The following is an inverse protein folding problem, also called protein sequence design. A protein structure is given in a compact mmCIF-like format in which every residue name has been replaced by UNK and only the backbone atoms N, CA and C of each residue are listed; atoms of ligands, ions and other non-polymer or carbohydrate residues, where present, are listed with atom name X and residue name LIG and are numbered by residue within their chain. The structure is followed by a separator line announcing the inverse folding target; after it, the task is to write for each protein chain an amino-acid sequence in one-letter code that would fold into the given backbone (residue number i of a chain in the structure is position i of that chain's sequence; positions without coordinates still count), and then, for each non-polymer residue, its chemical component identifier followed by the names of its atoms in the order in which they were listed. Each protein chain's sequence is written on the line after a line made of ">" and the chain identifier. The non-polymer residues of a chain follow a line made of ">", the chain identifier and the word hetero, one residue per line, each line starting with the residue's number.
data_IF_900627069387
#
_entry.id   IF_900627069387
#
_cell.length_a   1.000
_cell.length_b   1.000
_cell.length_c   1.000
_cell.angle_alpha   90.00
_cell.angle_beta   90.00
_cell.angle_gamma   90.00
#
_symmetry.space_group_name_H-M   'P 1'
#
loop_
_entity.id
_entity.type
_entity.pdbx_description
1 polymer ?
#
# COMPACT_ATOMS: atom_id res chain seq x y z
N UNK A 1 -0.37 20.94 10.04
CA UNK A 1 0.86 21.47 10.34
C UNK A 1 1.25 20.65 11.32
N UNK A 2 1.34 20.83 12.28
CA UNK A 2 1.43 20.67 13.61
C UNK A 2 2.55 18.79 13.64
N UNK A 3 1.38 18.06 13.19
CA UNK A 3 1.36 16.55 12.90
C UNK A 3 2.24 16.03 12.11
N UNK A 4 2.54 16.64 10.42
CA UNK A 4 3.43 17.12 9.50
C UNK A 4 4.91 17.00 9.92
N UNK A 5 5.20 18.15 10.93
CA UNK A 5 6.10 19.13 11.16
C UNK A 5 6.92 17.79 12.65
N UNK A 6 6.23 17.42 13.05
CA UNK A 6 6.46 15.95 14.23
C UNK A 6 6.85 15.07 13.32
N UNK A 7 6.36 14.25 12.23
CA UNK A 7 5.97 13.16 11.70
C UNK A 7 7.79 13.60 11.07
N UNK A 8 8.33 14.57 10.50
CA UNK A 8 9.47 14.72 9.71
C UNK A 8 10.83 15.02 10.70
N UNK A 9 10.28 15.12 11.96
CA UNK A 9 11.12 15.21 13.34
C UNK A 9 11.40 14.33 13.56
N UNK A 10 10.86 13.11 13.73
CA UNK A 10 10.68 12.04 14.33
C UNK A 10 11.36 11.04 13.91
N UNK A 11 11.08 11.23 12.05
CA UNK A 11 11.70 10.24 11.48
C UNK A 11 13.39 10.83 10.30
N UNK A 12 13.87 11.71 11.07
CA UNK A 12 15.16 12.59 10.87
C UNK A 12 14.82 13.17 9.49
N UNK A 13 13.71 13.22 8.61
CA UNK A 13 13.95 13.61 7.31
C UNK A 13 14.00 14.94 6.91
N UNK A 14 15.11 14.52 6.09
CA UNK A 14 15.94 16.30 5.11
C UNK A 14 14.89 17.06 4.80
N UNK A 15 14.92 18.32 4.44
CA UNK A 15 13.71 19.63 4.30
C UNK A 15 13.54 19.29 2.80
N UNK A 16 14.58 18.86 1.94
CA UNK A 16 14.70 18.24 0.57
C UNK A 16 13.65 16.95 0.68
N UNK A 17 13.51 16.39 1.11
CA UNK A 17 12.83 14.88 1.20
C UNK A 17 11.32 15.55 2.11
N UNK A 18 11.48 16.25 2.83
CA UNK A 18 10.28 17.15 3.55
C UNK A 18 9.32 17.56 2.82
N UNK A 19 9.82 18.63 1.62
CA UNK A 19 9.37 19.64 0.63
C UNK A 19 8.87 18.33 -0.56
N UNK A 20 9.03 17.25 -1.40
CA UNK A 20 8.62 16.45 -1.81
C UNK A 20 7.47 15.34 -1.32
N UNK A 21 7.64 14.71 0.29
CA UNK A 21 6.57 13.77 0.61
C UNK A 21 5.51 15.13 0.91
N UNK A 22 5.67 16.49 1.35
CA UNK A 22 4.29 17.67 1.41
C UNK A 22 3.69 17.77 -0.03
N UNK A 23 4.02 17.56 -1.36
CA UNK A 23 3.15 17.35 -2.63
C UNK A 23 2.42 16.19 -3.22
N UNK A 24 2.57 15.30 -1.91
CA UNK A 24 1.30 14.39 -1.26
C UNK A 24 0.22 14.44 -0.79
N UNK A 25 0.15 15.89 -0.10
CA UNK A 25 -0.63 16.42 0.45
C UNK A 25 -2.10 16.68 -0.61
N UNK A 26 -3.37 16.29 0.18
CA UNK A 26 -4.81 16.01 -0.93
C UNK A 26 -4.32 14.97 -1.90
N UNK A 27 -3.32 13.50 -1.84
CA UNK A 27 -3.94 12.84 -2.65
C UNK A 27 -5.10 11.52 -1.86
N UNK A 28 -5.23 10.70 -2.38
CA UNK A 28 -6.36 9.83 -1.90
C UNK A 28 -5.26 8.58 -2.02
N UNK A 29 -4.71 8.12 -0.98
CA UNK A 29 -4.00 7.00 -0.83
C UNK A 29 -4.42 5.62 -0.51
N UNK A 30 -3.96 5.38 -1.18
CA UNK A 30 -3.99 3.58 -1.48
C UNK A 30 -2.72 2.53 -0.85
N UNK A 31 -2.93 1.55 -0.07
CA UNK A 31 -1.55 0.76 -0.03
C UNK A 31 -1.90 -0.72 -0.17
N UNK A 32 -1.49 -1.32 -0.79
CA UNK A 32 -1.53 -3.05 -1.14
C UNK A 32 -0.66 -3.70 -0.42
N UNK A 33 -1.09 -4.82 0.32
CA UNK A 33 -0.09 -5.25 1.00
C UNK A 33 -0.19 -6.78 0.59
N UNK A 34 0.84 -7.22 0.53
CA UNK A 34 0.92 -8.61 -0.10
C UNK A 34 1.42 -10.01 0.93
N UNK A 35 0.21 -10.39 1.46
CA UNK A 35 -0.57 -11.68 2.35
C UNK A 35 -0.15 -13.14 1.83
N UNK A 36 0.53 -13.04 0.36
CA UNK A 36 0.31 -14.75 -0.46
C UNK A 36 1.73 -15.36 0.29
N UNK A 37 2.83 -14.96 0.70
CA UNK A 37 3.68 -15.65 1.29
C UNK A 37 3.83 -16.59 2.92
N UNK A 38 4.65 -17.19 3.29
CA UNK A 38 5.16 -18.03 4.16
C UNK A 38 5.36 -17.46 5.50
N UNK A 39 4.96 -17.03 6.48
CA UNK A 39 5.24 -16.90 7.71
C UNK A 39 6.27 -17.68 8.66
N UNK A 40 6.82 -18.84 7.67
CA UNK A 40 7.60 -19.80 8.62
C UNK A 40 8.84 -19.66 8.03
N UNK A 41 9.81 -18.39 8.71
CA UNK A 41 11.51 -18.76 8.05
C UNK A 41 11.74 -19.14 9.92
N UNK A 42 13.22 -20.55 9.40
CA UNK A 42 13.58 -20.96 10.86
C UNK A 42 14.33 -20.10 11.86
N UNK A 43 14.34 -18.63 11.22
CA UNK A 43 15.44 -17.97 12.09
C UNK A 43 14.31 -16.83 12.32
N UNK A 44 13.74 -17.37 14.24
CA UNK A 44 13.04 -16.69 15.10
C UNK A 44 14.28 -15.09 15.70
N UNK A 45 15.35 -14.68 15.25
CA UNK A 45 16.21 -13.93 15.74
C UNK A 45 16.40 -12.61 14.48
N UNK A 46 15.65 -12.53 13.14
CA UNK A 46 15.21 -11.81 12.36
C UNK A 46 14.25 -10.91 12.32
N UNK A 47 13.53 -10.07 12.30
CA UNK A 47 12.43 -9.75 11.45
C UNK A 47 11.80 -10.72 10.33
N UNK A 48 10.47 -11.00 10.42
CA UNK A 48 10.26 -11.21 9.16
C UNK A 48 9.71 -10.52 8.16
N UNK A 49 9.37 -11.02 6.52
CA UNK A 49 8.81 -10.47 5.81
C UNK A 49 7.47 -9.67 6.37
N UNK A 50 7.06 -10.37 6.84
CA UNK A 50 5.78 -9.83 7.37
C UNK A 50 5.66 -8.68 8.59
N UNK A 51 6.60 -8.66 9.69
CA UNK A 51 6.93 -7.69 10.25
C UNK A 51 8.07 -6.47 9.42
N UNK A 52 8.33 -6.70 8.78
CA UNK A 52 9.35 -5.51 7.56
C UNK A 52 7.88 -4.63 7.26
N UNK A 53 6.71 -5.41 6.63
CA UNK A 53 6.01 -5.41 5.77
C UNK A 53 4.92 -4.17 6.90
N UNK A 54 4.58 -4.74 8.08
CA UNK A 54 3.81 -4.32 9.23
C UNK A 54 4.91 -3.01 9.30
N UNK A 55 5.83 -3.02 10.08
CA UNK A 55 6.63 -1.50 10.23
C UNK A 55 6.43 -0.46 8.61
N UNK A 56 6.60 -1.13 7.50
CA UNK A 56 6.14 -0.45 6.45
C UNK A 56 5.23 0.66 6.37
N UNK A 57 4.05 -0.26 6.88
CA UNK A 57 3.07 -0.02 6.66
C UNK A 57 1.90 1.13 6.99
N UNK A 58 2.89 0.83 8.76
CA UNK A 58 2.48 1.72 10.20
C UNK A 58 3.45 3.18 9.78
N UNK A 59 4.46 3.36 9.18
CA UNK A 59 5.23 4.71 9.02
C UNK A 59 4.67 5.24 7.61
N UNK A 60 3.76 4.21 6.87
CA UNK A 60 3.10 5.01 5.74
C UNK A 60 1.74 5.45 5.98
N UNK A 61 1.40 4.77 7.23
CA UNK A 61 0.04 5.39 7.67
C UNK A 61 0.14 6.73 8.96
N UNK A 62 1.07 6.72 9.29
CA UNK A 62 1.57 7.65 10.03
C UNK A 62 1.55 8.62 9.27
N UNK A 63 2.61 8.98 8.41
CA UNK A 63 2.81 9.85 7.49
C UNK A 63 1.04 10.43 6.42
N UNK A 64 0.65 9.88 6.45
CA UNK A 64 -0.91 9.68 5.07
C UNK A 64 -1.92 10.02 6.48
N UNK A 65 -1.85 9.88 7.44
CA UNK A 65 -2.53 10.60 8.37
C UNK A 65 -2.13 11.96 8.81
N UNK A 66 -0.90 12.55 8.08
CA UNK A 66 -0.55 13.84 8.21
C UNK A 66 -1.21 14.87 7.06
N UNK A 67 -1.74 14.02 5.66
CA UNK A 67 -1.59 14.80 4.56
C UNK A 67 -2.91 14.09 3.82
N UNK A 68 -3.67 13.11 4.47
CA UNK A 68 -5.10 12.53 4.31
C UNK A 68 -5.85 12.60 5.32
N UNK A 69 -6.72 13.58 5.32
CA UNK A 69 -7.93 13.69 6.51
C UNK A 69 -8.63 12.25 6.57
N UNK A 70 -8.97 11.70 5.77
CA UNK A 70 -9.89 10.47 5.42
C UNK A 70 -9.02 9.46 5.96
N UNK A 71 -7.90 9.21 6.03
CA UNK A 71 -7.00 7.97 6.72
C UNK A 71 -6.49 7.33 4.98
N UNK A 72 -6.10 6.15 5.04
CA UNK A 72 -5.43 5.17 4.24
C UNK A 72 -6.42 4.17 3.93
N UNK A 73 -6.04 3.50 2.76
CA UNK A 73 -7.56 2.63 2.49
C UNK A 73 -6.50 1.18 2.44
N UNK A 74 -6.20 0.27 3.13
CA UNK A 74 -5.07 -0.93 3.16
C UNK A 74 -5.87 -2.15 2.25
N UNK A 75 -5.38 -2.22 0.89
CA UNK A 75 -5.65 -3.94 0.66
C UNK A 75 -4.90 -4.74 0.77
N UNK A 76 -5.53 -5.70 0.96
CA UNK A 76 -4.95 -7.10 1.08
C UNK A 76 -5.05 -8.05 -0.52
N UNK A 77 -4.23 -8.71 -0.76
CA UNK A 77 -4.03 -9.64 -2.02
C UNK A 77 -5.08 -10.63 -1.69
N UNK A 78 -5.15 -11.67 -0.74
CA UNK A 78 -6.05 -12.54 -0.25
C UNK A 78 -6.84 -12.32 1.20
N UNK A 79 -6.88 -11.07 1.43
CA UNK A 79 -8.42 -10.75 2.41
C UNK A 79 -8.82 -9.27 1.96
N UNK A 80 -10.43 -9.28 2.93
CA UNK A 80 -10.72 -7.97 2.67
C UNK A 80 -10.34 -6.99 3.15
N UNK A 81 -10.11 -5.54 2.98
CA UNK A 81 -9.44 -4.69 3.31
C UNK A 81 -9.79 -3.70 4.18
N UNK A 82 -9.07 -2.74 4.55
CA UNK A 82 -9.09 -2.01 5.71
C UNK A 82 -9.66 -0.91 4.90
N UNK A 83 -10.39 -0.07 5.74
CA UNK A 83 -10.76 1.48 4.61
C UNK A 83 -10.63 2.17 6.26
N UNK A 84 -9.75 3.54 5.41
CA UNK A 84 -9.93 4.52 6.41
C UNK A 84 -8.86 4.32 7.80
N UNK A 85 -7.85 4.06 7.14
CA UNK A 85 -6.75 3.50 8.42
C UNK A 85 -6.51 5.03 8.95
N UNK A 86 -6.40 5.69 9.73
CA UNK A 86 -6.06 6.90 10.16
C UNK A 86 -4.71 6.53 11.49
N UNK A 87 -4.59 5.32 11.93
CA UNK A 87 -3.72 4.97 12.93
C UNK A 87 -3.37 3.94 12.88
N UNK A 88 -1.82 3.59 13.23
CA UNK A 88 -0.58 2.79 13.07
C UNK A 88 -0.86 1.65 14.22
N UNK A 89 -1.80 1.73 15.69
CA UNK A 89 -2.14 0.83 15.92
C UNK A 89 -3.04 -0.50 15.56
N UNK A 90 -4.18 0.39 14.55
CA UNK A 90 -5.35 -0.45 13.69
C UNK A 90 -4.46 -1.99 13.39
N UNK A 91 -3.20 -1.69 12.90
CA UNK A 91 -2.42 -2.71 12.09
C UNK A 91 -2.59 -3.85 13.38
N UNK A 92 -1.98 -3.33 14.61
CA UNK A 92 -0.97 -4.31 14.93
C UNK A 92 -2.68 -5.52 15.36
N UNK A 93 -3.97 -4.95 15.36
CA UNK A 93 -4.90 -6.45 15.07
C UNK A 93 -4.71 -7.30 14.19
N UNK A 94 -4.78 -6.17 12.84
CA UNK A 94 -4.50 -7.00 11.17
C UNK A 94 -3.58 -8.16 10.94
N UNK A 95 -2.23 -7.57 11.79
CA UNK A 95 -1.42 -8.39 11.29
C UNK A 95 -1.37 -9.96 12.61
N UNK A 96 -1.80 -9.53 13.20
CA UNK A 96 -2.45 -11.05 14.35
C UNK A 96 -2.56 -12.02 13.09
N UNK A 97 -3.60 -12.14 12.39
CA UNK A 97 -4.08 -13.03 11.50
C UNK A 97 -2.86 -13.74 10.39
N UNK A 98 -2.33 -14.89 10.50
CA UNK A 98 -1.47 -15.12 10.35
C UNK A 98 -1.46 -14.95 8.36
N UNK A 99 -0.34 -15.04 7.64
CA UNK A 99 -0.43 -14.83 6.29
C UNK A 99 -0.76 -16.47 6.03
N UNK A 100 -1.54 -16.49 4.77
CA UNK A 100 -2.23 -17.97 4.17
C UNK A 100 -1.46 -17.81 2.90
N UNK A 101 -0.42 -18.62 2.61
CA UNK A 101 0.26 -19.16 1.25
C UNK A 101 -1.09 -19.19 0.50
N UNK A 102 -1.01 -18.34 -0.89
CA UNK A 102 -1.37 -18.20 -1.75
C UNK A 102 -1.00 -17.05 -3.07
N UNK A 103 -2.25 -16.85 -3.99
CA UNK A 103 -1.75 -16.55 -5.17
C UNK A 103 -1.34 -14.98 -4.78
N UNK A 104 -0.83 -14.40 -5.57
CA UNK A 104 -0.41 -13.00 -5.81
C UNK A 104 -1.14 -11.82 -7.10
N UNK A 105 -2.61 -12.16 -6.72
CA UNK A 105 -3.84 -11.77 -7.75
C UNK A 105 -3.78 -9.86 -7.73
N UNK A 106 -2.42 -9.36 -8.07
CA UNK A 106 -2.25 -8.44 -8.06
C UNK A 106 -3.05 -7.20 -9.00
N UNK A 107 -3.56 -7.92 -10.19
CA UNK A 107 -4.32 -6.76 -11.40
C UNK A 107 -5.53 -6.65 -10.61
N UNK A 108 -6.00 -8.15 -10.64
CA UNK A 108 -7.76 -8.18 -9.81
C UNK A 108 -7.93 -7.52 -8.84
N UNK A 109 -7.34 -7.14 -7.65
CA UNK A 109 -7.06 -5.94 -6.77
C UNK A 109 -6.75 -4.34 -7.43
N UNK A 110 -5.79 -4.32 -8.10
CA UNK A 110 -5.85 -3.14 -8.71
C UNK A 110 -7.19 -2.80 -9.71
N UNK A 111 -8.02 -3.54 -10.42
CA UNK A 111 -9.02 -3.64 -11.15
C UNK A 111 -10.40 -3.01 -10.05
N UNK A 112 -9.98 -3.97 -8.59
CA UNK A 112 -10.84 -3.38 -7.27
C UNK A 112 -10.87 -1.95 -7.47
N UNK A 113 -9.79 -1.76 -6.91
CA UNK A 113 -9.14 -0.29 -6.34
C UNK A 113 -9.81 1.12 -7.19
N UNK A 114 -9.79 0.70 -8.48
CA UNK A 114 -9.99 1.56 -9.82
C UNK A 114 -11.63 1.55 -9.52
N UNK A 115 -12.40 0.34 -9.53
CA UNK A 115 -13.66 0.48 -9.35
C UNK A 115 -14.31 1.42 -7.73
N UNK A 116 -13.31 0.83 -6.80
CA UNK A 116 -14.23 1.46 -5.03
C UNK A 116 -13.37 3.28 -5.35
N UNK A 117 -12.35 3.13 -6.01
CA UNK A 117 -12.10 4.60 -5.81
C UNK A 117 -12.51 5.58 -7.18
N UNK A 118 -13.70 5.47 -7.85
CA UNK A 118 -14.03 5.90 -9.00
C UNK A 118 -14.15 7.41 -8.71
N UNK A 119 -15.23 7.76 -7.84
CA UNK A 119 -15.55 9.10 -7.30
C UNK A 119 -13.93 9.64 -7.21
N UNK A 120 -13.26 9.57 -6.24
CA UNK A 120 -11.86 10.05 -5.64
C UNK A 120 -11.32 10.38 -6.24
N UNK A 121 -10.95 9.56 -7.14
CA UNK A 121 -9.73 9.59 -8.89
C UNK A 121 -10.36 11.14 -9.65
N UNK A 122 -11.81 11.47 -9.47
CA UNK A 122 -12.42 12.25 -10.14
C UNK A 122 -11.84 14.11 -9.22
N UNK A 123 -11.56 13.84 -7.58
CA UNK A 123 -11.73 14.93 -7.13
C UNK A 123 -10.37 15.50 -6.80
N UNK A 124 -9.36 13.59 -6.55
CA UNK A 124 -8.10 14.10 -6.17
C UNK A 124 -7.10 13.22 -6.93
N UNK A 125 -6.61 12.63 -6.68
CA UNK A 125 -4.85 11.87 -7.12
C UNK A 125 -5.08 11.06 -6.39
N UNK A 126 -4.59 9.94 -7.03
CA UNK A 126 -4.96 8.17 -6.24
C UNK A 126 -3.66 7.94 -6.20
N UNK A 127 -2.68 8.07 -5.11
CA UNK A 127 -1.47 7.28 -5.33
C UNK A 127 -1.51 5.68 -4.72
N UNK A 128 -0.86 4.77 -5.44
CA UNK A 128 -1.11 2.90 -5.10
C UNK A 128 0.53 2.78 -4.48
N UNK A 129 0.14 2.13 -3.44
CA UNK A 129 1.70 1.98 -3.14
C UNK A 129 1.60 0.10 -3.01
N UNK A 130 2.00 -0.21 -3.56
CA UNK A 130 1.75 -2.05 -3.50
C UNK A 130 2.89 -2.26 -2.92
N UNK A 131 3.37 -3.26 -2.23
CA UNK A 131 3.99 -3.76 -1.37
C UNK A 131 4.02 -5.32 -1.49
N UNK A 132 5.14 -6.02 -2.63
CA UNK A 132 5.00 -7.14 -2.62
C UNK A 132 6.76 -7.64 -3.27
N UNK A 133 6.89 -8.60 -2.31
CA UNK A 133 8.17 -9.34 -3.51
C UNK A 133 8.29 -10.77 -4.55
N UNK A 134 6.56 -10.91 -5.03
CA UNK A 134 5.73 -11.96 -5.56
C UNK A 134 5.68 -11.80 -7.05
N UNK A 135 5.92 -12.25 -7.74
CA UNK A 135 5.67 -11.68 -9.65
C UNK A 135 3.90 -11.93 -9.52
N UNK A 136 2.92 -11.16 -10.08
CA UNK A 136 1.90 -10.71 -10.24
C UNK A 136 1.63 -12.63 -10.93
N UNK A 137 0.41 -13.08 -10.32
CA UNK A 137 -0.12 -14.20 -10.98
C UNK A 137 -1.78 -14.30 -10.67
N UNK A 138 -2.40 -15.22 -11.69
CA UNK A 138 -4.48 -15.65 -11.15
C UNK A 138 -4.39 -16.20 -9.98
N UNK A 139 -5.27 -16.38 -10.14
CA UNK A 139 -5.99 -17.17 -8.76
C UNK A 139 -5.71 -18.69 -8.54
N UNK A 140 -5.04 -18.97 -9.51
CA UNK A 140 -4.33 -20.37 -9.55
C UNK A 140 -3.15 -20.21 -9.16
N UNK A 141 -2.28 -19.16 -9.26
CA UNK A 141 -1.00 -19.10 -8.94
C UNK A 141 0.03 -18.77 -10.30
N UNK A 142 -0.80 -18.73 -11.50
CA UNK A 142 0.05 -19.22 -12.74
C UNK A 142 0.93 -17.49 -13.34
N UNK A 143 1.29 -17.12 -13.10
CA UNK A 143 2.03 -15.95 -13.93
C UNK A 143 1.21 -15.01 -14.51
N UNK A 144 1.30 -14.14 -14.76
CA UNK A 144 0.37 -12.67 -15.00
C UNK A 144 1.45 -11.25 -14.99
N UNK A 145 2.39 -11.89 -15.28
CA UNK A 145 3.59 -10.41 -15.20
C UNK A 145 3.33 -9.98 -16.55
N UNK A 146 2.88 -10.12 -17.70
CA UNK A 146 1.99 -9.32 -19.36
C UNK A 146 0.64 -8.60 -18.76
N UNK A 147 0.20 -8.98 -18.49
CA UNK A 147 -1.48 -8.68 -17.59
C UNK A 147 -1.31 -7.53 -16.72
N UNK A 148 -0.29 -7.57 -15.63
CA UNK A 148 -0.03 -6.13 -15.27
C UNK A 148 0.51 -4.76 -16.06
N UNK A 149 1.59 -4.99 -16.72
CA UNK A 149 1.98 -4.18 -18.14
C UNK A 149 0.84 -3.54 -18.47
N UNK A 150 0.10 -4.72 -19.27
CA UNK A 150 -1.29 -4.54 -19.77
C UNK A 150 -2.12 -3.38 -18.52
N UNK A 151 -2.12 -3.35 -17.80
CA UNK A 151 -2.90 -2.67 -17.26
C UNK A 151 -2.35 -1.43 -16.48
N UNK A 152 -1.19 -1.41 -16.12
CA UNK A 152 -0.16 0.14 -15.80
C UNK A 152 -0.18 0.93 -17.44
N UNK A 153 -0.14 0.02 -18.40
CA UNK A 153 -0.04 1.27 -19.84
C UNK A 153 -1.34 1.36 -20.03
N UNK A 154 -3.03 0.61 -20.34
CA UNK A 154 -4.00 0.99 -20.87
C UNK A 154 -5.38 0.97 -19.66
N UNK A 155 -5.28 0.22 -18.75
CA UNK A 155 -6.28 0.30 -18.09
C UNK A 155 -6.66 1.43 -16.77
N UNK A 156 -4.99 1.41 -16.55
CA UNK A 156 -4.64 3.04 -15.50
C UNK A 156 -4.69 4.01 -16.01
N UNK A 157 -6.29 4.81 -16.14
CA UNK A 157 -6.97 6.16 -16.62
C UNK A 157 -7.37 6.84 -15.84
N UNK A 158 -7.17 7.83 -15.85
CA UNK A 158 -6.61 8.64 -16.55
C UNK A 158 -4.83 8.45 -15.57
N UNK A 159 -3.94 8.41 -16.52
CA UNK A 159 -2.73 7.95 -16.27
C UNK A 159 -1.61 9.18 -15.30
N UNK A 160 -1.95 10.12 -15.31
CA UNK A 160 -1.20 11.08 -14.10
C UNK A 160 -1.73 11.83 -12.84
N UNK A 161 -2.82 10.67 -13.11
CA UNK A 161 -3.57 11.00 -11.46
C UNK A 161 -3.62 9.56 -10.87
N UNK A 162 -2.96 8.55 -11.46
CA UNK A 162 -3.00 7.61 -10.73
C UNK A 162 -1.47 6.99 -10.72
N UNK A 163 -0.90 7.65 -9.87
CA UNK A 163 0.79 7.09 -9.64
C UNK A 163 0.47 5.53 -9.16
N UNK A 164 1.70 5.33 -9.50
CA UNK A 164 1.55 3.64 -8.73
C UNK A 164 3.33 3.36 -8.61
N UNK A 165 3.12 2.71 -7.34
CA UNK A 165 4.94 2.79 -7.41
C UNK A 165 4.88 1.22 -5.94
N UNK A 166 5.73 0.30 -6.39
CA UNK A 166 6.33 -0.74 -6.04
C UNK A 166 7.41 -0.82 -4.76
N UNK A 167 6.98 -1.32 -3.88
CA UNK A 167 7.88 -1.52 -2.91
C UNK A 167 8.12 -2.49 -2.48
N UNK A 168 9.50 -3.20 -2.70
CA UNK A 168 10.56 -4.19 -2.38
C UNK A 168 10.69 -4.60 -1.56
#
# INVERSE_FOLDING_TARGET
>A
MAKFQQFIRRYEINTTFASKLRSLDGYEIVFICDDSGDVSGPYKKAPTRWDELKQTVSIVVDLASTLDPDGVDVYFLNREPLYNACYAYLFNKLFIVEMSLGPTPIVKILRKILKDKRNQIRERKLLILLATDGQPTDDMGKPRIDELRQWLLRERIPTDRIPVTIIA
#
